data_IF_155747121059
#
_entry.id   IF_155747121059
#
_cell.length_a   1.000
_cell.length_b   1.000
_cell.length_c   1.000
_cell.angle_alpha   90.00
_cell.angle_beta   90.00
_cell.angle_gamma   90.00
#
_symmetry.space_group_name_H-M   'P 1'
#
loop_
_entity.id
_entity.type
_entity.pdbx_description
1 polymer ?
#
# COMPACT_ATOMS: atom_id res chain seq x y z
N UNK A 1 -32.55 -23.66 55.72
CA UNK A 1 -31.33 -23.30 55.19
C UNK A 1 -31.72 -22.45 53.50
N UNK A 2 -31.26 -21.93 53.08
CA UNK A 2 -31.61 -20.95 51.53
C UNK A 2 -31.20 -21.67 50.54
N UNK A 3 -32.00 -22.14 49.86
CA UNK A 3 -32.19 -22.83 48.09
C UNK A 3 -31.45 -21.81 47.34
N UNK A 4 -31.22 -21.12 47.60
CA UNK A 4 -30.28 -19.33 47.13
C UNK A 4 -28.96 -20.16 47.05
N UNK A 5 -27.95 -20.66 47.79
CA UNK A 5 -26.60 -21.64 47.93
C UNK A 5 -26.51 -23.00 47.33
N UNK A 6 -27.50 -23.36 46.74
CA UNK A 6 -27.43 -24.68 45.83
C UNK A 6 -27.58 -23.88 44.33
N UNK A 7 -27.64 -23.09 44.05
CA UNK A 7 -27.96 -22.61 42.77
C UNK A 7 -26.52 -21.79 42.24
N UNK A 8 -25.73 -21.17 43.18
CA UNK A 8 -25.07 -20.51 42.83
C UNK A 8 -23.43 -21.47 42.40
N UNK A 9 -23.84 -22.61 43.37
CA UNK A 9 -22.18 -23.41 43.18
C UNK A 9 -22.40 -24.37 41.61
N UNK A 10 -23.73 -24.63 41.14
CA UNK A 10 -24.39 -25.28 40.31
C UNK A 10 -23.71 -24.87 39.25
N UNK A 11 -23.97 -22.77 39.12
CA UNK A 11 -23.13 -22.44 37.70
C UNK A 11 -22.27 -22.07 37.91
N UNK A 12 -21.41 -21.90 38.90
CA UNK A 12 -19.70 -22.07 38.87
C UNK A 12 -19.52 -22.93 38.37
N UNK A 13 -19.77 -24.11 38.56
CA UNK A 13 -19.28 -25.79 37.82
C UNK A 13 -19.50 -25.26 36.65
N UNK A 14 -20.51 -24.94 35.97
CA UNK A 14 -20.53 -24.91 34.60
C UNK A 14 -19.68 -23.89 33.83
N UNK A 15 -19.82 -22.77 34.96
CA UNK A 15 -18.89 -22.12 34.01
C UNK A 15 -17.66 -22.63 34.07
N UNK A 16 -16.94 -23.03 34.65
CA UNK A 16 -15.40 -23.29 34.81
C UNK A 16 -15.32 -24.57 34.09
N UNK A 17 -16.34 -25.30 34.30
CA UNK A 17 -16.00 -26.14 32.53
C UNK A 17 -16.09 -25.99 31.51
N UNK A 18 -16.99 -25.19 31.23
CA UNK A 18 -16.61 -23.92 29.87
C UNK A 18 -15.98 -23.50 29.56
N UNK A 19 -15.11 -22.45 30.40
CA UNK A 19 -13.81 -22.02 30.29
C UNK A 19 -12.38 -22.91 29.90
N UNK A 20 -12.84 -24.21 30.54
CA UNK A 20 -11.77 -25.03 30.40
C UNK A 20 -11.41 -25.65 29.01
N UNK A 21 -12.83 -26.12 29.13
CA UNK A 21 -13.04 -26.76 27.40
C UNK A 21 -12.92 -25.99 26.21
N UNK A 22 -13.05 -24.14 26.56
CA UNK A 22 -12.80 -23.35 25.30
C UNK A 22 -10.99 -23.18 25.45
N UNK A 23 -10.49 -23.20 26.52
CA UNK A 23 -8.99 -23.33 27.01
C UNK A 23 -8.10 -24.49 26.29
N UNK A 24 -9.08 -25.80 26.27
CA UNK A 24 -8.47 -26.87 25.49
C UNK A 24 -8.01 -26.88 24.10
N UNK A 25 -9.35 -26.31 23.81
CA UNK A 25 -9.59 -26.59 21.84
C UNK A 25 -9.21 -25.29 21.35
N UNK A 26 -8.59 -24.39 22.07
CA UNK A 26 -7.82 -23.10 21.82
C UNK A 26 -6.34 -23.81 21.12
N UNK A 27 -5.68 -24.73 22.58
CA UNK A 27 -4.75 -24.62 22.46
C UNK A 27 -4.54 -26.07 21.73
N UNK A 28 -5.36 -26.93 21.25
CA UNK A 28 -4.92 -28.31 20.43
C UNK A 28 -4.83 -27.60 18.82
N UNK A 29 -5.96 -26.11 18.86
CA UNK A 29 -6.04 -25.59 17.18
C UNK A 29 -4.59 -24.98 17.16
N UNK A 30 -4.10 -24.19 18.52
CA UNK A 30 -2.84 -23.74 18.18
C UNK A 30 -1.77 -24.47 17.86
N UNK A 31 -1.64 -25.30 18.58
CA UNK A 31 -0.45 -26.91 18.27
C UNK A 31 -0.76 -26.83 17.15
N UNK A 32 -2.03 -27.46 16.38
CA UNK A 32 -2.29 -27.72 15.03
C UNK A 32 -1.72 -26.88 14.13
N UNK A 33 -1.87 -25.65 14.25
CA UNK A 33 -1.28 -24.65 13.32
C UNK A 33 0.29 -24.56 13.56
N UNK A 34 0.72 -24.96 14.45
CA UNK A 34 2.35 -24.66 14.63
C UNK A 34 2.64 -26.10 14.22
N UNK A 35 2.26 -27.07 14.06
CA UNK A 35 2.65 -28.03 13.60
C UNK A 35 3.06 -28.55 12.24
N UNK A 36 1.70 -27.97 11.42
CA UNK A 36 1.91 -27.23 10.14
C UNK A 36 2.38 -25.64 9.54
N UNK A 37 2.47 -25.59 10.37
CA UNK A 37 3.69 -24.28 9.40
C UNK A 37 4.65 -24.67 8.64
N UNK A 38 4.85 -24.26 7.43
CA UNK A 38 5.65 -24.46 6.67
C UNK A 38 7.27 -24.09 7.10
N UNK A 39 8.36 -25.24 7.75
CA UNK A 39 9.53 -24.67 8.26
C UNK A 39 10.35 -24.38 6.68
N UNK A 40 10.81 -23.54 6.64
CA UNK A 40 11.86 -23.21 5.20
C UNK A 40 13.08 -23.89 5.76
N UNK A 41 12.67 -24.66 5.12
CA UNK A 41 14.26 -25.52 4.73
C UNK A 41 15.15 -24.91 3.85
N UNK A 42 16.55 -24.50 4.29
CA UNK A 42 17.49 -23.82 3.55
C UNK A 42 18.27 -24.27 3.07
N UNK A 43 17.55 -24.13 1.21
CA UNK A 43 18.29 -24.61 0.18
C UNK A 43 19.79 -24.42 0.27
N UNK A 44 20.54 -25.63 0.23
CA UNK A 44 22.05 -24.92 0.58
C UNK A 44 22.34 -24.54 -0.64
N UNK A 45 22.93 -23.48 -0.93
CA UNK A 45 23.80 -22.92 -1.92
C UNK A 45 24.53 -24.03 -2.32
N UNK A 46 24.99 -24.12 -4.02
CA UNK A 46 25.90 -25.11 -4.98
C UNK A 46 26.80 -24.00 -4.50
N UNK A 47 27.89 -25.05 -3.89
CA UNK A 47 29.07 -24.50 -3.78
C UNK A 47 29.99 -25.11 -5.27
N UNK A 48 30.04 -23.64 -6.09
CA UNK A 48 30.71 -23.42 -7.21
C UNK A 48 32.41 -23.42 -7.51
N UNK A 49 32.86 -24.90 -7.23
CA UNK A 49 33.97 -25.01 -7.38
C UNK A 49 35.03 -24.17 -8.49
N UNK A 50 35.44 -23.19 -8.68
CA UNK A 50 35.84 -22.79 -9.77
C UNK A 50 37.55 -23.52 -10.32
N UNK A 51 37.58 -24.50 -10.78
CA UNK A 51 38.81 -25.41 -11.22
C UNK A 51 39.90 -24.20 -12.10
N UNK A 52 40.79 -23.58 -11.88
CA UNK A 52 41.66 -23.26 -12.78
C UNK A 52 41.92 -23.86 -13.43
N UNK A 53 42.43 -23.07 -14.74
CA UNK A 53 42.78 -23.97 -15.96
C UNK A 53 44.05 -23.19 -15.95
N UNK A 54 45.59 -23.90 -16.02
CA UNK A 54 46.52 -23.07 -16.43
C UNK A 54 46.85 -22.56 -17.60
N UNK A 55 47.48 -21.72 -17.55
CA UNK A 55 48.15 -21.60 -19.25
C UNK A 55 47.68 -20.69 -19.95
N UNK A 56 48.39 -19.65 -19.85
CA UNK A 56 49.13 -18.57 -21.08
C UNK A 56 49.13 -17.05 -20.87
N UNK A 57 50.35 -17.45 -20.40
CA UNK A 57 51.08 -15.62 -20.59
C UNK A 57 50.92 -14.73 -21.65
N UNK A 58 50.98 -13.29 -20.99
CA UNK A 58 51.82 -12.44 -21.71
C UNK A 58 51.71 -10.89 -21.72
N UNK A 59 52.16 -9.85 -21.29
CA UNK A 59 51.56 -8.72 -21.58
C UNK A 59 51.71 -8.17 -22.16
N UNK A 60 50.75 -7.06 -22.76
CA UNK A 60 50.89 -6.36 -23.89
C UNK A 60 50.33 -4.44 -23.68
N UNK A 61 51.65 -4.07 -24.10
CA UNK A 61 51.53 -2.68 -23.45
C UNK A 61 50.61 -1.58 -23.71
N UNK A 62 50.20 -0.79 -23.11
CA UNK A 62 49.29 0.57 -23.19
C UNK A 62 49.51 1.23 -24.60
N UNK A 63 48.68 1.58 -25.57
CA UNK A 63 48.70 2.62 -25.92
C UNK A 63 47.01 3.30 -26.42
N UNK A 64 46.97 4.71 -25.93
CA UNK A 64 45.90 5.54 -26.08
C UNK A 64 44.76 5.81 -27.52
N UNK A 65 43.55 5.28 -27.54
CA UNK A 65 42.69 5.03 -28.43
C UNK A 65 41.20 6.05 -27.76
N UNK A 66 41.12 7.41 -28.00
CA UNK A 66 40.14 8.13 -28.00
C UNK A 66 39.02 7.53 -29.23
N UNK A 67 37.49 7.76 -27.98
CA UNK A 67 36.31 7.00 -28.90
C UNK A 67 35.71 7.05 -27.75
N UNK A 68 34.58 7.45 -27.38
CA UNK A 68 33.50 7.23 -26.54
C UNK A 68 32.75 6.95 -26.77
N UNK A 69 31.57 5.91 -25.92
CA UNK A 69 30.65 5.67 -26.01
C UNK A 69 30.04 5.50 -24.79
N UNK A 70 29.04 7.09 -24.21
CA UNK A 70 28.40 6.90 -23.00
C UNK A 70 27.81 5.88 -22.58
N UNK A 71 27.98 4.64 -21.91
CA UNK A 71 27.54 4.11 -21.16
C UNK A 71 26.37 4.67 -20.45
N UNK A 72 25.25 4.32 -20.54
CA UNK A 72 24.18 5.28 -19.73
C UNK A 72 24.06 4.22 -18.55
N UNK A 73 24.22 5.00 -17.60
CA UNK A 73 24.68 4.81 -16.20
C UNK A 73 23.20 4.51 -15.99
N UNK A 74 22.64 3.36 -15.34
CA UNK A 74 22.40 3.57 -14.29
C UNK A 74 21.98 4.31 -13.36
N UNK A 75 21.33 5.38 -12.86
CA UNK A 75 21.72 6.24 -12.07
C UNK A 75 20.90 5.54 -10.77
N UNK A 76 21.69 5.84 -9.86
CA UNK A 76 20.63 5.06 -8.31
C UNK A 76 19.56 5.90 -8.64
N UNK A 77 19.00 5.02 -7.46
CA UNK A 77 17.06 6.22 -7.68
C UNK A 77 17.57 7.13 -6.50
N UNK A 78 17.10 8.03 -7.55
CA UNK A 78 16.79 9.52 -6.36
C UNK A 78 16.04 8.75 -4.86
N UNK A 79 16.48 9.00 -3.21
CA UNK A 79 16.39 8.97 -2.07
C UNK A 79 14.48 8.96 -2.29
N UNK A 80 13.44 7.71 -2.05
CA UNK A 80 12.40 7.97 -2.92
C UNK A 80 11.73 7.41 -3.97
N UNK A 81 12.82 7.42 -5.01
CA UNK A 81 12.46 7.15 -6.58
C UNK A 81 12.22 5.23 -5.81
N UNK A 82 10.71 5.52 -7.32
CA UNK A 82 10.93 3.60 -7.52
C UNK A 82 11.77 3.06 -8.68
N UNK A 83 11.73 1.77 -8.31
CA UNK A 83 12.46 0.98 -9.52
C UNK A 83 11.65 1.33 -11.19
N UNK A 84 12.09 2.44 -11.88
CA UNK A 84 11.70 2.57 -12.79
C UNK A 84 11.62 1.63 -13.76
N UNK A 85 13.23 0.87 -14.26
CA UNK A 85 13.00 -0.56 -15.19
C UNK A 85 12.62 -1.14 -14.93
N UNK A 86 12.30 -1.82 -13.57
CA UNK A 86 11.00 -2.40 -13.41
C UNK A 86 9.83 -2.61 -13.27
N UNK A 87 9.12 -1.17 -13.43
CA UNK A 87 7.75 -1.19 -13.17
C UNK A 87 7.43 -0.96 -15.00
N UNK A 88 8.24 -0.66 -15.70
CA UNK A 88 7.63 -0.07 -17.18
C UNK A 88 6.61 -1.15 -17.59
N UNK A 89 6.84 -2.67 -17.92
CA UNK A 89 6.02 -3.95 -17.74
C UNK A 89 4.26 -3.32 -16.93
N UNK A 90 4.60 -3.50 -15.58
CA UNK A 90 3.69 -3.46 -14.44
C UNK A 90 2.91 -2.31 -15.29
N UNK A 91 3.22 -0.99 -15.20
CA UNK A 91 2.70 0.22 -15.28
C UNK A 91 1.97 -0.34 -16.75
N UNK A 92 2.48 -0.69 -17.96
CA UNK A 92 1.66 -0.61 -18.58
C UNK A 92 0.07 -1.82 -18.77
N UNK A 93 0.60 -2.76 -18.19
CA UNK A 93 -0.73 -3.85 -17.69
C UNK A 93 -1.22 -2.92 -17.01
N UNK A 94 -1.20 -2.54 -16.00
CA UNK A 94 -2.40 -1.52 -14.92
C UNK A 94 -2.92 -0.46 -15.57
N UNK A 95 -2.46 0.58 -16.59
CA UNK A 95 -2.74 1.29 -17.74
C UNK A 95 -3.72 2.53 -16.42
N UNK A 96 -3.16 2.93 -15.58
CA UNK A 96 -3.90 3.87 -14.52
C UNK A 96 -3.82 5.20 -15.26
N UNK A 97 -5.06 5.74 -15.21
CA UNK A 97 -4.80 7.56 -14.86
C UNK A 97 -4.12 8.01 -14.41
N UNK A 98 -3.50 9.42 -15.47
CA UNK A 98 -2.53 10.22 -14.56
C UNK A 98 -2.35 10.56 -13.82
N UNK A 99 -1.43 10.63 -13.02
CA UNK A 99 -1.63 11.44 -11.34
C UNK A 99 -1.60 13.02 -11.80
N UNK A 100 -2.23 13.93 -10.77
CA UNK A 100 -2.75 14.92 -10.53
C UNK A 100 -1.11 15.87 -10.76
N UNK A 101 -1.62 16.78 -11.55
CA UNK A 101 -0.15 17.53 -12.20
C UNK A 101 -0.10 18.49 -10.97
N UNK A 102 0.90 19.08 -10.20
CA UNK A 102 1.18 19.73 -9.31
C UNK A 102 1.26 21.12 -9.66
N UNK A 103 0.57 21.83 -9.92
CA UNK A 103 0.06 22.87 -10.42
C UNK A 103 -0.49 23.91 -9.46
N UNK A 104 -1.30 23.99 -8.68
CA UNK A 104 -1.63 24.58 -7.53
C UNK A 104 -0.77 25.19 -7.07
N UNK A 105 -1.08 26.49 -6.16
CA UNK A 105 -0.35 26.88 -5.22
C UNK A 105 -0.74 26.15 -3.81
N UNK A 106 0.05 26.03 -3.18
CA UNK A 106 0.08 25.20 -1.87
C UNK A 106 -0.74 25.49 -0.93
N UNK A 107 -2.09 25.60 -0.53
CA UNK A 107 -2.85 25.71 1.11
C UNK A 107 -1.68 25.16 2.16
N UNK A 108 -1.88 26.23 3.22
CA UNK A 108 -1.84 25.24 4.38
C UNK A 108 -2.90 23.79 4.64
N UNK A 109 -1.31 22.78 4.24
CA UNK A 109 -2.57 21.41 4.23
C UNK A 109 -1.65 20.76 5.20
N UNK A 110 -1.98 19.38 5.69
CA UNK A 110 -1.03 18.21 6.17
C UNK A 110 -0.04 17.99 4.92
N UNK A 111 -0.81 18.02 3.82
CA UNK A 111 0.18 17.41 3.08
C UNK A 111 1.08 18.51 1.78
N UNK A 112 1.16 20.13 2.67
CA UNK A 112 1.91 21.01 1.88
C UNK A 112 3.25 20.22 2.06
N UNK A 113 4.45 20.38 0.93
CA UNK A 113 5.46 19.79 0.55
C UNK A 113 5.52 18.19 0.55
N UNK A 114 4.57 17.31 0.80
CA UNK A 114 4.84 16.26 1.04
C UNK A 114 4.81 15.52 -0.79
N UNK A 115 5.96 15.22 -0.89
CA UNK A 115 6.59 15.07 -2.38
C UNK A 115 6.66 12.82 -2.43
N UNK A 116 5.95 12.30 -3.53
CA UNK A 116 5.55 11.13 -3.36
C UNK A 116 5.57 10.56 -4.53
N UNK A 117 6.22 9.24 -5.37
CA UNK A 117 6.22 9.06 -6.41
C UNK A 117 4.92 9.25 -7.19
N UNK A 118 4.74 9.14 -8.13
CA UNK A 118 3.13 8.53 -9.36
C UNK A 118 3.64 6.96 -9.16
N UNK A 119 2.77 6.34 -8.89
CA UNK A 119 2.76 4.89 -9.11
C UNK A 119 2.30 4.23 -10.22
N UNK A 120 1.25 4.86 -11.60
CA UNK A 120 1.23 4.68 -13.01
C UNK A 120 2.17 5.18 -13.66
N UNK A 121 2.92 6.06 -13.42
CA UNK A 121 3.95 6.70 -14.71
C UNK A 121 5.42 7.32 -13.73
N UNK A 122 6.55 7.51 -14.39
CA UNK A 122 8.03 7.90 -13.29
C UNK A 122 7.25 9.63 -13.46
N UNK A 123 7.52 10.01 -12.30
CA UNK A 123 7.64 10.93 -11.51
C UNK A 123 7.22 11.22 -10.50
N UNK A 124 7.09 12.40 -9.97
CA UNK A 124 6.67 12.58 -8.67
C UNK A 124 5.87 13.52 -8.37
N UNK A 125 4.55 13.67 -7.35
CA UNK A 125 3.68 14.38 -7.09
C UNK A 125 4.16 14.86 -6.00
N UNK A 126 3.99 16.51 -6.38
CA UNK A 126 4.27 17.07 -4.91
C UNK A 126 2.06 17.57 -4.27
N UNK A 127 1.79 16.75 -3.57
CA UNK A 127 0.75 16.72 -2.48
C UNK A 127 -0.27 18.11 -2.61
N UNK A 128 0.55 19.06 -2.17
CA UNK A 128 0.03 19.80 -1.23
C UNK A 128 -0.33 20.97 -2.52
N UNK A 129 0.63 20.88 -3.88
CA UNK A 129 0.52 21.70 -5.16
C UNK A 129 -0.59 20.59 -6.01
N UNK A 130 -0.77 19.57 -6.20
CA UNK A 130 -1.53 18.63 -6.81
C UNK A 130 -2.96 18.85 -6.18
N UNK A 131 -3.28 19.30 -4.92
CA UNK A 131 -4.82 19.00 -4.56
C UNK A 131 -5.47 20.07 -4.21
N UNK A 132 -4.88 21.37 -4.50
CA UNK A 132 -4.79 22.80 -3.87
C UNK A 132 -6.02 23.32 -4.55
N UNK A 133 -7.08 23.80 -4.18
CA UNK A 133 -8.27 24.78 -4.80
C UNK A 133 -9.65 23.50 -5.28
N UNK A 134 -9.46 22.34 -5.21
CA UNK A 134 -10.27 21.70 -5.26
C UNK A 134 -10.92 20.71 -4.38
N UNK A 135 -11.45 19.64 -3.90
CA UNK A 135 -12.30 18.66 -3.20
C UNK A 135 -11.62 17.54 -3.97
N UNK A 136 -11.04 17.22 -3.13
CA UNK A 136 -10.74 15.83 -3.14
C UNK A 136 -10.81 14.35 -2.57
N UNK A 137 -11.14 13.35 -2.94
CA UNK A 137 -11.32 11.92 -2.15
C UNK A 137 -10.12 11.27 -2.12
N UNK A 138 -8.91 11.27 -0.62
CA UNK A 138 -7.39 10.44 -1.05
C UNK A 138 -8.20 9.48 0.00
N UNK A 139 -7.99 7.85 -0.68
CA UNK A 139 -8.01 6.81 -0.23
C UNK A 139 -6.54 6.03 -0.20
N UNK A 140 -6.08 5.63 0.59
CA UNK A 140 -5.04 4.72 1.41
C UNK A 140 -5.02 3.27 1.17
N UNK A 141 -4.65 2.78 1.06
CA UNK A 141 -4.49 1.17 1.01
C UNK A 141 -3.31 0.62 1.13
N UNK A 142 -2.97 -0.71 0.50
CA UNK A 142 -2.12 -1.97 0.34
C UNK A 142 -2.29 -2.89 -0.79
N UNK A 143 -1.78 -3.27 -1.13
CA UNK A 143 -1.95 -5.04 -2.21
C UNK A 143 -2.02 -5.96 -1.43
N UNK A 144 -1.81 -6.05 -0.11
CA UNK A 144 -1.55 -7.29 0.88
C UNK A 144 -3.04 -6.80 1.92
N UNK A 145 -3.98 -5.45 1.86
CA UNK A 145 -4.81 -5.70 2.49
C UNK A 145 -6.00 -5.95 1.81
N UNK A 146 -7.04 -7.26 2.37
CA UNK A 146 -7.90 -7.66 1.64
C UNK A 146 -8.88 -6.75 1.67
N UNK A 147 -9.29 -5.96 2.81
CA UNK A 147 -10.63 -5.22 2.55
C UNK A 147 -10.37 -3.96 1.42
N UNK A 148 -9.04 -3.22 1.06
CA UNK A 148 -8.84 -2.96 0.16
C UNK A 148 -8.96 -3.13 -1.05
N UNK A 149 -8.84 -4.32 -1.04
CA UNK A 149 -9.23 -5.71 -2.52
C UNK A 149 -10.11 -5.04 -2.80
N UNK A 150 -11.26 -5.03 -1.84
CA UNK A 150 -12.51 -4.81 -2.45
C UNK A 150 -13.14 -3.70 -2.32
N UNK A 151 -13.25 -2.48 -1.85
CA UNK A 151 -13.17 -1.43 -1.87
C UNK A 151 -12.69 -0.79 -2.66
N UNK A 152 -11.25 -0.81 -3.89
CA UNK A 152 -10.75 -0.44 -4.42
C UNK A 152 -11.80 0.14 -6.08
N UNK A 153 -12.83 -1.64 -6.13
CA UNK A 153 -13.59 -1.25 -7.37
C UNK A 153 -15.08 -0.29 -7.36
N UNK A 154 -15.34 -0.12 -6.11
CA UNK A 154 -16.50 0.70 -5.29
C UNK A 154 -16.03 2.25 -5.59
N UNK A 155 -14.56 2.80 -5.30
CA UNK A 155 -14.12 3.68 -5.69
C UNK A 155 -14.00 4.21 -7.26
N UNK A 156 -13.44 3.21 -7.78
CA UNK A 156 -13.18 3.33 -9.42
C UNK A 156 -14.94 3.60 -9.80
N UNK A 157 -15.60 2.72 -9.22
CA UNK A 157 -17.36 2.84 -10.06
C UNK A 157 -17.81 4.47 -9.20
N UNK A 158 -17.48 5.02 -8.51
CA UNK A 158 -17.54 5.79 -7.69
C UNK A 158 -17.28 7.19 -8.90
N UNK A 159 -15.58 7.23 -9.25
CA UNK A 159 -15.13 8.06 -9.51
C UNK A 159 -15.81 8.25 -11.38
N UNK A 160 -16.78 7.35 -11.36
CA UNK A 160 -17.58 7.72 -13.33
C UNK A 160 -18.61 8.13 -12.89
N UNK A 161 -19.11 8.38 -11.92
CA UNK A 161 -20.58 8.82 -11.17
C UNK A 161 -20.67 10.54 -11.42
N UNK A 162 -21.62 11.03 -11.96
CA UNK A 162 -21.59 12.39 -12.18
C UNK A 162 -22.19 13.02 -10.93
N UNK A 163 -20.91 14.23 -10.90
CA UNK A 163 -20.97 14.83 -9.98
C UNK A 163 -19.75 14.26 -8.74
N UNK A 164 -19.07 13.41 -9.14
CA UNK A 164 -17.89 12.43 -8.43
C UNK A 164 -16.85 13.65 -8.25
N UNK A 165 -16.36 13.87 -7.12
CA UNK A 165 -14.90 14.71 -6.82
C UNK A 165 -14.17 13.60 -7.01
N UNK A 166 -12.77 14.19 -7.51
CA UNK A 166 -11.51 13.83 -8.19
C UNK A 166 -11.17 12.34 -7.25
N UNK A 167 -10.38 11.53 -7.57
CA UNK A 167 -10.49 10.07 -6.47
C UNK A 167 -8.82 9.92 -6.74
N UNK A 168 -8.34 10.50 -5.54
CA UNK A 168 -6.31 9.79 -5.69
C UNK A 168 -6.02 8.88 -4.58
N UNK A 169 -5.63 7.63 -5.58
CA UNK A 169 -5.36 6.09 -4.57
C UNK A 169 -4.04 6.11 -3.57
N UNK A 170 -3.40 6.20 -2.74
CA UNK A 170 -2.40 6.32 -1.96
C UNK A 170 -2.14 4.68 -1.96
N UNK A 171 -0.92 3.95 -2.28
CA UNK A 171 -0.30 3.04 -1.77
C UNK A 171 0.71 3.01 -0.59
N UNK A 172 0.21 2.54 0.18
CA UNK A 172 0.82 2.91 1.36
C UNK A 172 1.71 1.53 1.94
N UNK A 173 3.41 1.86 2.40
CA UNK A 173 4.19 0.42 2.74
C UNK A 173 4.02 -0.93 2.51
N UNK A 174 4.03 -0.86 0.99
CA UNK A 174 3.62 -2.37 -0.22
C UNK A 174 5.00 -1.98 -1.16
N UNK A 175 5.13 -2.92 -1.63
CA UNK A 175 5.57 -3.20 -3.04
C UNK A 175 5.10 -2.40 -4.56
N UNK A 176 5.82 -1.83 -5.24
CA UNK A 176 5.27 -0.90 -6.07
C UNK A 176 5.06 -2.05 -7.29
N UNK A 177 5.37 -2.63 -8.02
CA UNK A 177 4.66 -3.67 -8.44
C UNK A 177 3.68 -4.77 -8.36
N UNK A 178 3.73 -5.57 -6.51
CA UNK A 178 2.44 -5.92 -6.50
C UNK A 178 1.02 -5.13 -6.08
N UNK A 179 1.47 -3.77 -5.79
CA UNK A 179 0.14 -2.67 -5.87
C UNK A 179 -0.47 -2.80 -7.22
N UNK A 180 0.75 -2.59 -8.34
CA UNK A 180 0.21 -2.22 -10.12
C UNK A 180 -0.69 -3.74 -10.25
N UNK A 181 0.10 -4.84 -9.89
CA UNK A 181 -0.45 -5.75 -10.08
C UNK A 181 -2.09 -6.19 -10.26
N UNK A 182 -2.12 -5.67 -8.46
CA UNK A 182 -3.25 -5.51 -7.69
C UNK A 182 -4.44 -4.74 -8.83
N UNK A 183 -3.97 -3.66 -8.99
CA UNK A 183 -4.98 -2.57 -9.41
C UNK A 183 -5.31 -3.04 -11.17
N UNK A 184 -4.23 -4.08 -11.90
CA UNK A 184 -4.56 -4.17 -13.23
C UNK A 184 -5.53 -5.45 -13.12
N UNK A 185 -4.99 -6.46 -12.03
CA UNK A 185 -6.35 -7.36 -11.59
C UNK A 185 -7.70 -6.88 -11.71
N UNK A 186 -7.72 -5.88 -10.78
CA UNK A 186 -9.21 -5.29 -10.13
C UNK A 186 -9.81 -4.71 -11.47
N UNK A 187 -9.32 -3.99 -12.36
CA UNK A 187 -9.24 -3.38 -13.15
C UNK A 187 -9.72 -2.04 -12.92
N UNK A 188 -9.23 -1.54 -12.03
CA UNK A 188 -9.01 -0.29 -11.53
C UNK A 188 -7.86 0.80 -12.02
N UNK A 189 -8.55 2.07 -12.39
CA UNK A 189 -7.14 2.68 -13.08
C UNK A 189 -7.93 3.75 -12.72
N UNK A 190 -7.48 4.04 -11.62
CA UNK A 190 -7.59 5.41 -11.09
C UNK A 190 -5.98 5.69 -10.60
N UNK A 191 -6.25 7.25 -10.58
CA UNK A 191 -4.71 8.03 -10.03
C UNK A 191 -4.11 7.23 -8.82
N UNK A 192 -2.93 7.11 -8.93
CA UNK A 192 -2.01 6.22 -7.89
C UNK A 192 -0.86 6.67 -7.49
N UNK A 193 -0.21 7.28 -6.28
CA UNK A 193 0.70 7.64 -5.74
C UNK A 193 1.35 6.66 -4.44
N UNK A 194 2.84 6.44 -4.94
CA UNK A 194 2.84 5.22 -3.87
C UNK A 194 3.63 6.23 -2.97
N UNK A 195 3.40 5.87 -1.59
CA UNK A 195 3.73 6.38 -0.14
C UNK A 195 5.02 5.27 0.73
N UNK A 196 6.36 5.15 -0.03
CA UNK A 196 7.51 3.85 0.33
C UNK A 196 7.88 4.60 1.71
N UNK A 197 7.80 5.53 2.12
CA UNK A 197 8.70 6.28 3.43
C UNK A 197 7.27 6.90 4.03
N UNK A 198 6.24 6.54 4.19
CA UNK A 198 5.05 6.98 5.01
C UNK A 198 4.97 8.01 5.08
N UNK A 199 5.21 9.26 4.49
CA UNK A 199 5.52 11.16 4.29
C UNK A 199 4.07 11.01 4.41
N UNK A 200 3.09 10.76 3.36
CA UNK A 200 1.30 10.89 3.61
C UNK A 200 1.01 10.34 5.23
N UNK A 201 1.25 9.09 5.53
CA UNK A 201 0.47 8.68 6.53
C UNK A 201 1.02 9.52 7.63
N UNK A 202 2.08 10.01 7.91
CA UNK A 202 2.63 11.25 8.92
C UNK A 202 1.90 12.41 8.64
N UNK A 203 1.61 13.19 7.55
CA UNK A 203 1.07 13.99 6.86
C UNK A 203 -0.75 13.97 7.48
N UNK A 204 -1.19 13.27 7.65
CA UNK A 204 -2.34 12.74 7.35
C UNK A 204 -2.49 12.32 9.20
N UNK A 205 -1.43 12.13 10.01
CA UNK A 205 -1.37 11.47 11.46
C UNK A 205 -2.59 10.39 11.14
N UNK A 206 -2.67 9.47 10.54
CA UNK A 206 -3.36 8.41 10.50
C UNK A 206 -3.31 7.71 11.23
N UNK A 207 -4.29 7.08 11.77
CA UNK A 207 -4.49 5.90 12.37
C UNK A 207 -4.20 4.43 11.72
N UNK A 208 -3.69 3.28 12.91
CA UNK A 208 -3.84 2.43 12.18
C UNK A 208 -4.45 1.71 11.89
N UNK A 209 -4.50 1.07 10.67
CA UNK A 209 -4.85 0.12 9.76
C UNK A 209 -5.57 0.90 8.20
N UNK A 210 -6.00 -0.46 7.73
CA UNK A 210 -6.34 0.22 6.17
C UNK A 210 -7.54 -0.45 6.32
N UNK A 211 -8.74 -0.12 5.23
CA UNK A 211 -8.47 1.04 4.58
C UNK A 211 -8.82 2.30 5.16
N UNK A 212 -8.09 3.63 4.93
CA UNK A 212 -8.45 4.55 5.36
C UNK A 212 -8.71 5.84 3.63
N UNK A 213 -9.89 6.72 4.16
CA UNK A 213 -10.33 7.29 3.19
C UNK A 213 -10.12 8.79 4.08
N UNK A 214 -9.70 9.79 3.65
CA UNK A 214 -9.52 11.48 3.98
C UNK A 214 -10.39 12.32 2.26
N UNK A 215 -11.26 13.39 3.02
CA UNK A 215 -11.76 14.00 1.59
C UNK A 215 -10.58 15.45 2.48
N UNK A 216 -9.53 15.72 1.09
CA UNK A 216 -9.16 16.61 1.03
C UNK A 216 -10.02 17.87 0.67
N UNK A 217 -9.96 19.48 1.11
CA UNK A 217 -11.11 20.09 0.47
C UNK A 217 -10.05 21.24 0.04
N UNK A 218 -10.85 22.09 -0.79
CA UNK A 218 -10.36 23.37 -1.25
C UNK A 218 -9.13 24.09 -0.93
N UNK A 219 -9.37 24.15 0.49
CA UNK A 219 -8.69 25.22 1.35
C UNK A 219 -7.35 24.28 1.95
N UNK A 220 -7.25 23.35 1.58
CA UNK A 220 -6.29 22.19 1.50
C UNK A 220 -6.41 21.14 3.04
N UNK A 221 -7.61 21.47 3.86
CA UNK A 221 -7.73 20.98 4.99
C UNK A 221 -8.65 19.59 5.15
N UNK A 222 -8.10 18.63 5.84
CA UNK A 222 -8.39 17.38 5.65
C UNK A 222 -9.23 16.81 6.93
N UNK A 223 -10.61 15.69 6.37
CA UNK A 223 -11.06 14.93 6.97
C UNK A 223 -11.19 13.43 6.91
N UNK A 224 -10.90 12.61 8.35
CA UNK A 224 -10.87 11.45 7.93
C UNK A 224 -12.08 10.74 7.68
N UNK A 225 -12.65 9.86 7.11
CA UNK A 225 -14.05 9.45 6.98
C UNK A 225 -14.10 8.75 8.19
N UNK A 226 -15.36 9.05 8.78
CA UNK A 226 -15.57 8.11 10.08
C UNK A 226 -16.93 7.62 10.23
N UNK A 227 -17.37 6.56 10.92
CA UNK A 227 -16.19 5.50 10.87
C UNK A 227 -15.05 5.35 9.75
N UNK A 228 -14.14 4.91 9.68
CA UNK A 228 -13.04 4.14 8.65
C UNK A 228 -13.69 2.80 8.32
N UNK A 229 -14.86 2.59 7.67
CA UNK A 229 -14.78 1.05 7.19
C UNK A 229 -14.64 1.35 6.20
N UNK A 230 -14.32 -0.15 5.03
CA UNK A 230 -14.32 0.23 3.92
C UNK A 230 -15.98 0.54 3.27
N UNK A 231 -15.80 1.28 1.80
CA UNK A 231 -16.91 1.20 0.93
C UNK A 231 -17.33 0.52 0.58
N UNK A 232 -18.54 -0.36 0.38
CA UNK A 232 -19.28 -1.11 -0.13
C UNK A 232 -19.86 -0.85 -1.76
N UNK A 233 -20.68 0.21 -1.50
CA UNK A 233 -21.36 0.79 -2.86
C UNK A 233 -20.94 2.55 -2.51
N UNK A 234 -20.89 3.16 -4.32
CA UNK A 234 -20.37 4.14 -4.87
C UNK A 234 -21.15 5.61 -4.03
N UNK A 235 -22.48 5.25 -3.49
CA UNK A 235 -23.44 6.07 -2.81
C UNK A 235 -22.74 6.49 -1.45
N UNK A 236 -22.13 5.43 -1.33
CA UNK A 236 -21.56 5.26 0.90
C UNK A 236 -20.44 6.44 0.18
N UNK A 237 -19.57 6.44 -1.10
CA UNK A 237 -18.88 7.51 -1.01
C UNK A 237 -19.06 8.66 -1.27
N UNK A 238 -19.87 8.95 -2.17
CA UNK A 238 -20.59 10.04 -2.43
C UNK A 238 -21.06 10.96 -0.97
N UNK A 239 -21.95 9.79 -0.43
CA UNK A 239 -22.63 10.86 0.89
C UNK A 239 -21.43 11.11 2.06
N UNK A 240 -20.16 10.25 2.23
CA UNK A 240 -19.11 10.95 2.87
C UNK A 240 -18.37 12.08 2.54
N UNK A 241 -18.23 12.20 0.75
CA UNK A 241 -17.84 13.33 0.67
C UNK A 241 -18.61 14.78 0.79
N UNK A 242 -20.03 14.48 0.40
CA UNK A 242 -21.06 15.62 0.45
C UNK A 242 -20.64 16.18 2.12
N UNK A 243 -21.04 14.92 2.70
CA UNK A 243 -20.43 15.50 4.19
C UNK A 243 -19.40 16.06 4.74
N UNK A 244 -18.58 15.62 3.97
CA UNK A 244 -17.07 16.21 4.43
C UNK A 244 -16.41 17.09 4.09
N UNK A 245 -16.95 17.87 2.53
CA UNK A 245 -16.27 18.89 1.60
C UNK A 245 -16.67 20.07 2.45
#
# INVERSE_FOLDING_TARGET
MPLDAINDRAMIGERRAAIVTTVVVVLLAAAGVYALWPRTTAVPTPSVTATAIPGVGAPVTAAPGTGGQAGAGAGSPAPGGLPEAELAGPRAAAALAPCPASSGTPAESPLAGVRVPCLGAPGVVDLGAALAGHVTLVNVWASWCGPCRAELPVLARYATTTGAVPVLTVDSADDPAAALALLSELRVRLPAVADPDGAVTRGLRMPPGLPLSYVVRADGSTALVDPPVPFTRPEEVAAAVARLS
#
